data_IF_899971008985
#
_entry.id   IF_899971008985
#
_cell.length_a   1.000
_cell.length_b   1.000
_cell.length_c   1.000
_cell.angle_alpha   90.00
_cell.angle_beta   90.00
_cell.angle_gamma   90.00
#
_symmetry.space_group_name_H-M   'P 1'
#
loop_
_entity.id
_entity.type
_entity.pdbx_description
1 polymer ?
#
# COMPACT_ATOMS: atom_id res chain seq x y z
N UNK A 1 25.04 -1.90 3.56
CA UNK A 1 23.88 -3.12 2.76
C UNK A 1 22.77 -2.38 2.76
N UNK A 2 22.93 -2.33 1.11
CA UNK A 2 21.59 -1.59 0.41
C UNK A 2 19.94 -2.19 1.11
N UNK A 3 19.15 -1.69 1.69
CA UNK A 3 17.55 -2.21 2.23
C UNK A 3 17.28 -2.52 0.84
N UNK A 4 17.13 -3.57 0.90
CA UNK A 4 16.09 -4.21 -0.41
C UNK A 4 14.73 -3.79 0.20
N UNK A 5 13.87 -2.82 -0.85
CA UNK A 5 12.77 -2.11 -0.32
C UNK A 5 11.77 -3.16 -0.32
N UNK A 6 11.00 -3.27 0.33
CA UNK A 6 9.71 -4.27 0.74
C UNK A 6 8.58 -4.29 -0.36
N UNK A 7 7.89 -5.60 -0.04
CA UNK A 7 6.75 -5.68 -1.02
C UNK A 7 5.60 -5.24 -0.16
N UNK A 8 4.03 -4.85 -0.74
CA UNK A 8 2.99 -4.78 -0.47
C UNK A 8 2.24 -5.38 -1.47
N UNK A 9 1.33 -6.46 -1.11
CA UNK A 9 0.29 -7.04 -1.84
C UNK A 9 -0.71 -6.47 -1.66
N UNK A 10 -2.01 -5.72 -2.30
CA UNK A 10 -3.05 -5.30 -2.06
C UNK A 10 -3.88 -5.24 -4.15
N UNK A 11 -5.25 -5.70 -3.80
CA UNK A 11 -6.35 -5.62 -2.54
C UNK A 11 -5.82 -7.16 -2.40
N UNK A 12 -6.01 -7.55 -0.87
CA UNK A 12 -5.96 -9.47 -0.96
C UNK A 12 -7.65 -9.47 -0.88
N UNK A 13 -8.46 -10.03 -1.51
CA UNK A 13 -9.89 -10.40 -1.86
C UNK A 13 -9.98 -12.10 -1.27
N UNK A 14 -8.79 -12.96 -1.14
CA UNK A 14 -9.41 -14.14 -0.96
C UNK A 14 -8.17 -14.89 0.11
N UNK A 15 -8.23 -16.10 0.54
CA UNK A 15 -7.35 -16.78 0.97
C UNK A 15 -6.23 -16.86 0.08
N UNK A 16 -6.41 -17.46 -1.01
CA UNK A 16 -5.06 -17.82 -2.12
C UNK A 16 -4.03 -16.74 -2.14
N UNK A 17 -4.78 -15.31 -2.30
CA UNK A 17 -3.82 -14.10 -2.39
C UNK A 17 -2.92 -14.14 -0.81
N UNK A 18 -3.33 -14.17 0.07
CA UNK A 18 -3.01 -14.24 1.35
C UNK A 18 -1.79 -15.12 1.57
N UNK A 19 -2.19 -16.25 1.02
CA UNK A 19 -1.20 -17.43 1.00
C UNK A 19 -0.34 -17.29 -0.27
N UNK A 20 -0.17 -16.47 -1.19
CA UNK A 20 0.69 -16.42 -2.05
C UNK A 20 1.55 -14.99 -1.05
N UNK A 21 1.18 -14.40 -0.69
CA UNK A 21 2.10 -13.36 -0.11
C UNK A 21 2.87 -13.94 0.79
N UNK A 22 2.51 -14.90 2.16
CA UNK A 22 2.67 -14.92 2.92
C UNK A 22 4.13 -16.20 2.25
N UNK A 23 3.80 -16.88 1.43
CA UNK A 23 5.12 -18.03 0.34
C UNK A 23 5.97 -17.14 -0.26
N UNK A 24 5.84 -16.30 -0.12
CA UNK A 24 6.31 -15.27 -1.19
C UNK A 24 7.75 -13.86 -0.04
N UNK A 25 6.94 -14.06 0.87
CA UNK A 25 7.56 -13.47 1.87
C UNK A 25 7.25 -11.81 1.67
N UNK A 26 6.24 -11.53 1.37
CA UNK A 26 5.76 -9.97 1.28
C UNK A 26 5.31 -9.54 2.35
N UNK A 27 5.62 -8.53 3.01
CA UNK A 27 5.97 -7.70 3.70
C UNK A 27 4.47 -7.34 4.71
N UNK A 28 4.09 -6.70 3.53
CA UNK A 28 2.44 -6.20 3.77
C UNK A 28 1.01 -6.69 3.07
N UNK A 29 0.07 -7.05 3.73
CA UNK A 29 -1.12 -7.23 2.79
C UNK A 29 -2.32 -6.16 3.42
N UNK A 30 -2.92 -5.56 1.92
CA UNK A 30 -3.45 -4.71 2.06
C UNK A 30 -5.21 -5.07 1.95
N UNK A 31 -5.86 -4.55 2.90
CA UNK A 31 -7.49 -5.02 3.10
C UNK A 31 -8.44 -4.05 2.62
N UNK A 32 -9.20 -3.91 1.25
CA UNK A 32 -10.03 -2.71 1.09
C UNK A 32 -11.31 -2.62 1.48
N UNK A 33 -11.05 -1.77 3.00
CA UNK A 33 -12.27 -1.51 3.48
C UNK A 33 -13.50 -0.25 2.98
N UNK A 34 -13.28 0.41 2.19
CA UNK A 34 -13.57 1.22 1.89
C UNK A 34 -14.88 1.00 0.83
N UNK A 35 -16.01 1.47 0.79
CA UNK A 35 -17.65 0.71 0.90
C UNK A 35 -17.48 1.05 -0.67
N UNK A 36 -16.88 2.44 -1.39
CA UNK A 36 -17.10 2.50 -2.77
C UNK A 36 -16.16 2.15 -3.16
N UNK A 37 -15.22 1.55 -2.90
CA UNK A 37 -14.25 0.94 -4.26
C UNK A 37 -14.43 -0.48 -4.48
N UNK A 38 -14.37 -1.06 -5.86
CA UNK A 38 -14.30 -2.21 -6.33
C UNK A 38 -14.03 -3.38 -5.74
N UNK A 39 -12.83 -3.14 -4.76
CA UNK A 39 -12.17 -4.00 -4.26
C UNK A 39 -12.56 -4.58 -2.59
N UNK A 40 -13.64 -3.38 -2.44
CA UNK A 40 -14.45 -3.65 -1.17
C UNK A 40 -14.66 -5.12 -0.60
N UNK A 41 -13.78 -5.49 0.62
CA UNK A 41 -13.73 -6.78 1.21
C UNK A 41 -14.77 -6.20 2.51
N UNK A 42 -15.65 -7.41 2.66
CA UNK A 42 -16.44 -7.06 4.19
C UNK A 42 -15.50 -7.80 4.81
N UNK A 43 -15.96 -6.79 6.50
CA UNK A 43 -14.78 -7.58 7.38
C UNK A 43 -14.89 -8.71 8.24
N UNK A 44 -15.91 -9.74 7.67
CA UNK A 44 -16.37 -10.78 8.26
C UNK A 44 -15.50 -11.80 7.27
N UNK A 45 -15.29 -11.64 5.97
CA UNK A 45 -14.30 -12.24 5.18
C UNK A 45 -12.93 -12.17 5.42
N UNK A 46 -12.39 -10.41 5.53
CA UNK A 46 -11.21 -10.13 5.90
C UNK A 46 -10.45 -10.75 7.14
N UNK A 47 -11.00 -11.22 8.40
CA UNK A 47 -11.13 -11.62 9.41
C UNK A 47 -10.64 -13.26 9.32
N UNK A 48 -11.51 -13.68 8.40
CA UNK A 48 -11.02 -15.31 8.02
C UNK A 48 -9.82 -15.39 7.53
N UNK A 49 -9.41 -14.37 6.79
CA UNK A 49 -8.18 -14.43 5.43
C UNK A 49 -6.88 -13.94 6.72
N UNK A 50 -7.24 -13.03 7.33
CA UNK A 50 -6.36 -12.74 8.25
C UNK A 50 -5.67 -14.05 9.76
N UNK A 51 -6.74 -14.79 10.12
CA UNK A 51 -6.51 -15.50 11.04
C UNK A 51 -6.24 -16.98 10.45
N UNK A 52 -5.86 -17.04 9.49
CA UNK A 52 -5.15 -18.64 8.18
C UNK A 52 -3.56 -18.38 8.25
N UNK A 53 -3.33 -16.84 8.06
CA UNK A 53 -2.09 -16.35 7.29
C UNK A 53 -1.09 -15.63 8.74
N UNK A 54 0.33 -15.58 8.21
CA UNK A 54 1.33 -15.41 9.45
C UNK A 54 2.03 -14.73 8.32
N UNK A 55 2.96 -13.81 8.86
CA UNK A 55 4.19 -13.41 8.27
C UNK A 55 4.15 -12.76 8.15
N UNK A 56 2.74 -12.03 7.44
CA UNK A 56 3.27 -10.30 6.82
C UNK A 56 2.40 -9.15 7.61
N UNK A 57 2.17 -8.21 7.56
CA UNK A 57 1.72 -7.53 8.51
C UNK A 57 0.10 -6.75 7.48
N UNK A 58 -0.51 -6.82 8.67
CA UNK A 58 -2.13 -6.31 7.90
C UNK A 58 -2.33 -5.18 8.06
N UNK A 59 -2.51 -4.82 6.91
CA UNK A 59 -3.15 -3.17 6.42
C UNK A 59 -4.36 -2.96 6.06
N UNK A 60 -5.01 -2.47 6.73
CA UNK A 60 -6.81 -1.94 6.83
C UNK A 60 -6.66 -0.97 5.63
N UNK A 61 -7.01 -0.80 4.45
CA UNK A 61 -7.31 0.24 3.62
C UNK A 61 -8.67 1.23 3.39
N UNK A 62 -8.77 2.49 4.29
CA UNK A 62 -10.11 2.84 4.11
C UNK A 62 -9.87 4.21 3.42
N UNK A 63 -11.42 4.30 3.14
CA UNK A 63 -11.57 5.63 2.33
C UNK A 63 -12.10 6.76 3.07
N UNK A 64 -13.54 6.94 3.03
CA UNK A 64 -14.28 8.39 3.23
C UNK A 64 -15.31 7.75 4.63
N UNK A 65 -14.58 6.93 5.40
CA UNK A 65 -15.49 6.62 6.98
C UNK A 65 -14.60 7.60 7.54
N UNK A 66 -15.55 7.69 8.97
CA UNK A 66 -15.40 8.52 10.05
C UNK A 66 -14.37 7.56 11.16
N UNK A 67 -13.61 8.55 11.22
CA UNK A 67 -12.57 8.12 12.34
C UNK A 67 -12.87 7.23 13.23
N UNK A 68 -14.06 7.31 13.80
CA UNK A 68 -14.27 6.17 15.22
C UNK A 68 -14.42 4.92 14.42
N UNK A 69 -15.17 4.56 13.18
CA UNK A 69 -15.59 3.37 12.62
C UNK A 69 -14.27 2.92 12.21
N UNK A 70 -12.56 3.50 11.51
CA UNK A 70 -12.06 3.19 10.91
C UNK A 70 -10.89 2.29 12.39
N UNK A 71 -11.26 3.22 13.21
CA UNK A 71 -10.73 2.30 14.97
C UNK A 71 -11.12 1.34 15.48
N UNK A 72 -12.63 1.40 15.55
CA UNK A 72 -13.06 -0.42 16.28
C UNK A 72 -12.93 -1.28 15.13
N UNK A 73 -12.95 -0.76 13.62
CA UNK A 73 -12.43 -1.60 12.87
C UNK A 73 -11.14 -2.37 12.79
N UNK A 74 -10.43 -1.35 12.56
CA UNK A 74 -8.75 -1.75 13.04
C UNK A 74 -8.25 -2.45 14.31
N UNK A 75 -9.33 -2.15 15.52
CA UNK A 75 -9.15 -2.97 16.81
C UNK A 75 -9.51 -4.60 16.60
N UNK A 76 -10.74 -4.33 16.07
CA UNK A 76 -11.74 -5.53 15.89
C UNK A 76 -11.07 -6.94 14.94
N UNK A 77 -10.72 -6.20 14.21
CA UNK A 77 -9.34 -7.33 13.19
C UNK A 77 -8.28 -7.38 13.57
N UNK A 78 -7.87 -6.50 14.54
CA UNK A 78 -6.32 -6.55 14.85
C UNK A 78 -5.56 -6.25 13.98
N UNK A 79 -5.54 -5.44 13.26
CA UNK A 79 -5.31 -4.67 11.78
C UNK A 79 -3.07 -4.45 12.74
N UNK A 80 -2.32 -4.90 11.69
CA UNK A 80 -1.09 -4.05 12.21
C UNK A 80 -0.85 -2.49 11.73
N UNK A 81 -1.49 -1.81 11.08
CA UNK A 81 -1.35 -0.73 9.98
C UNK A 81 -2.67 -0.18 9.28
N UNK A 82 -3.15 0.91 9.51
CA UNK A 82 -3.90 1.73 8.70
C UNK A 82 -3.63 2.44 7.56
N UNK A 83 -4.24 2.17 6.09
CA UNK A 83 -4.09 3.28 5.35
C UNK A 83 -4.75 3.89 4.90
N UNK A 84 -5.14 5.00 5.20
CA UNK A 84 -5.97 6.42 4.78
C UNK A 84 -6.08 7.08 3.44
N UNK A 85 -7.01 7.16 2.53
CA UNK A 85 -6.99 7.88 1.82
C UNK A 85 -8.21 9.13 1.89
N UNK A 86 -8.58 9.08 3.13
CA UNK A 86 -9.69 10.65 3.09
C UNK A 86 -8.44 11.82 3.47
N UNK A 87 -9.35 12.66 4.11
CA UNK A 87 -9.07 14.04 4.61
C UNK A 87 -8.94 14.12 5.99
N UNK A 88 -8.66 12.95 6.43
CA UNK A 88 -8.72 13.59 8.34
C UNK A 88 -7.48 14.22 8.56
N UNK A 89 -7.89 15.54 9.59
CA UNK A 89 -6.96 16.23 9.95
C UNK A 89 -5.26 15.35 10.45
N UNK A 90 -4.67 16.09 10.28
CA UNK A 90 -3.06 15.35 10.83
C UNK A 90 -3.38 14.90 12.06
N UNK A 91 -3.60 16.18 13.21
CA UNK A 91 -3.60 16.52 14.32
C UNK A 91 -4.71 15.28 15.39
N UNK A 92 -6.17 14.39 14.25
CA UNK A 92 -6.64 13.89 14.72
C UNK A 92 -6.22 12.26 14.71
N UNK A 93 -5.42 12.23 13.51
CA UNK A 93 -4.46 10.79 13.33
C UNK A 93 -4.32 9.75 14.53
N UNK A 94 -4.35 10.40 15.54
CA UNK A 94 -3.51 9.68 16.97
C UNK A 94 -4.62 9.02 17.59
N UNK A 95 -6.33 9.06 17.28
CA UNK A 95 -6.83 8.48 17.94
C UNK A 95 -7.15 7.27 17.36
N UNK A 96 -6.66 6.76 16.15
CA UNK A 96 -7.40 5.64 15.92
C UNK A 96 -6.21 4.74 16.59
N UNK A 97 -5.29 5.12 17.54
CA UNK A 97 -4.30 3.84 18.08
C UNK A 97 -3.57 3.28 17.00
N UNK A 98 -3.00 3.25 16.05
CA UNK A 98 -2.57 2.15 14.85
C UNK A 98 -1.51 3.22 13.90
N UNK A 99 0.01 2.41 13.73
CA UNK A 99 0.39 2.76 12.85
C UNK A 99 -0.24 3.42 11.61
N UNK A 100 0.22 4.45 10.76
CA UNK A 100 -0.94 5.02 9.67
C UNK A 100 0.12 5.38 8.58
N UNK A 101 -0.74 5.03 7.52
CA UNK A 101 0.16 5.67 6.44
C UNK A 101 -0.68 6.52 5.42
N UNK A 102 -0.65 7.58 5.24
CA UNK A 102 -1.56 8.73 4.46
C UNK A 102 -0.83 8.05 2.83
N UNK A 103 -2.56 7.75 2.31
CA UNK A 103 -2.55 7.34 0.44
C UNK A 103 -2.40 9.20 -0.16
N UNK A 104 -1.71 9.43 -0.92
CA UNK A 104 -1.77 10.38 -1.74
C UNK A 104 -2.08 10.18 -3.16
N UNK A 105 -2.85 11.00 -3.70
CA UNK A 105 -3.32 11.01 -5.03
C UNK A 105 -2.41 12.09 -5.61
N UNK A 106 -1.65 11.57 -6.26
CA UNK A 106 -0.87 12.56 -7.13
C UNK A 106 -1.25 13.26 -8.61
N UNK A 107 -2.72 12.71 -9.15
CA UNK A 107 -2.89 13.50 -10.60
C UNK A 107 -3.70 14.40 -10.02
N UNK A 108 -3.98 14.42 -8.77
CA UNK A 108 -4.68 16.02 -8.37
C UNK A 108 -3.73 16.72 -7.20
N UNK A 109 -2.22 16.64 -7.63
CA UNK A 109 -1.16 17.66 -6.44
C UNK A 109 0.06 17.82 -7.67
N UNK A 110 0.06 19.47 -7.57
CA UNK A 110 1.28 20.05 -7.76
C UNK A 110 2.21 19.41 -7.15
N UNK A 111 3.62 19.83 -7.17
CA UNK A 111 4.72 19.54 -6.46
C UNK A 111 4.60 20.46 -4.97
N UNK A 112 4.17 21.64 -5.17
CA UNK A 112 4.31 22.44 -3.57
C UNK A 112 2.88 21.88 -2.79
N UNK A 113 1.88 21.09 -3.08
CA UNK A 113 0.83 20.59 -2.43
C UNK A 113 1.32 19.44 -2.26
N UNK A 114 2.09 18.25 -2.78
CA UNK A 114 2.94 17.36 -2.33
C UNK A 114 4.15 17.33 -1.05
N UNK A 115 4.25 18.53 -1.34
CA UNK A 115 5.47 18.81 -0.44
C UNK A 115 5.05 19.24 1.01
N UNK A 116 3.95 20.30 0.90
CA UNK A 116 3.16 20.81 2.34
C UNK A 116 2.28 19.63 2.48
N UNK A 117 1.71 18.69 1.59
CA UNK A 117 1.33 17.32 2.19
C UNK A 117 2.00 16.61 3.44
N UNK A 118 3.09 16.21 2.70
CA UNK A 118 4.18 15.14 3.19
C UNK A 118 4.32 16.03 4.59
N UNK A 119 4.73 17.40 4.29
CA UNK A 119 5.23 17.65 5.66
C UNK A 119 4.37 17.74 6.42
N UNK A 120 3.08 18.47 6.56
CA UNK A 120 1.64 18.21 7.50
C UNK A 120 1.66 17.03 7.96
N UNK A 121 1.57 16.12 7.34
CA UNK A 121 1.44 14.48 8.24
C UNK A 121 2.90 14.03 8.58
N UNK A 122 3.90 14.28 8.11
CA UNK A 122 4.79 13.26 8.81
C UNK A 122 4.92 12.78 9.96
N UNK A 123 4.51 14.09 11.16
CA UNK A 123 4.78 13.97 12.89
C UNK A 123 3.64 12.80 12.90
N UNK A 124 2.73 12.46 12.14
CA UNK A 124 1.56 11.82 12.81
C UNK A 124 1.32 10.62 11.75
N UNK A 125 2.48 10.08 10.93
CA UNK A 125 2.53 8.96 9.47
C UNK A 125 3.65 8.32 9.99
N UNK A 126 3.54 6.84 10.04
CA UNK A 126 5.07 6.12 9.67
C UNK A 126 5.00 6.17 8.31
N UNK A 127 4.72 6.71 7.10
CA UNK A 127 5.01 6.34 6.11
C UNK A 127 4.10 7.14 5.08
N UNK A 128 4.10 7.02 4.05
CA UNK A 128 3.06 7.50 2.28
C UNK A 128 3.08 6.61 1.74
N UNK A 129 1.80 6.51 1.17
CA UNK A 129 2.17 5.74 0.27
C UNK A 129 0.89 6.66 -1.62
N UNK A 130 2.07 6.44 -2.73
CA UNK A 130 1.93 7.53 -3.35
C UNK A 130 1.18 6.89 -4.85
N UNK A 131 -0.30 6.87 -4.91
CA UNK A 131 -1.14 6.47 -5.98
C UNK A 131 -1.16 8.00 -6.89
N UNK A 132 -1.27 7.15 -8.35
CA UNK A 132 -1.52 7.76 -9.53
C UNK A 132 -1.43 7.07 -11.14
N UNK A 133 -1.82 7.96 -12.07
CA UNK A 133 -1.27 7.48 -13.25
C UNK A 133 -0.41 8.68 -14.12
N UNK A 134 0.11 9.05 -13.35
CA UNK A 134 1.53 10.49 -13.89
C UNK A 134 2.51 9.58 -14.66
N UNK A 135 3.09 10.82 -15.27
CA UNK A 135 4.29 10.47 -16.04
C UNK A 135 5.24 10.77 -14.66
N UNK A 136 6.08 9.61 -14.55
CA UNK A 136 6.98 9.57 -13.61
C UNK A 136 8.28 10.34 -13.52
N UNK A 137 8.65 10.41 -14.95
CA UNK A 137 9.41 11.21 -15.79
C UNK A 137 9.48 12.96 -15.11
N UNK A 138 8.23 13.29 -15.45
CA UNK A 138 7.75 14.83 -15.34
C UNK A 138 8.14 14.99 -14.03
N UNK A 139 8.26 14.69 -13.01
CA UNK A 139 8.54 14.35 -11.49
C UNK A 139 9.10 13.56 -10.67
N UNK A 140 10.22 13.54 -11.59
CA UNK A 140 11.74 12.85 -10.94
C UNK A 140 12.13 13.38 -9.92
N UNK A 141 12.28 14.34 -10.13
CA UNK A 141 13.39 15.47 -8.85
C UNK A 141 12.42 15.52 -7.59
N UNK A 142 11.02 15.62 -7.30
CA UNK A 142 9.99 15.45 -6.08
C UNK A 142 10.12 13.89 -5.51
N UNK A 143 10.04 12.85 -6.42
CA UNK A 143 9.44 11.63 -6.11
C UNK A 143 11.16 11.06 -5.68
N UNK A 144 11.89 11.54 -5.80
CA UNK A 144 13.38 10.82 -5.36
C UNK A 144 13.77 11.64 -4.22
N UNK A 145 13.34 13.09 -3.61
CA UNK A 145 13.12 14.01 -2.87
C UNK A 145 12.31 12.89 -1.66
N UNK A 146 11.11 12.95 -1.87
CA UNK A 146 10.02 12.12 -1.15
C UNK A 146 10.44 10.71 -0.51
N UNK A 147 11.46 9.89 -1.22
CA UNK A 147 12.10 8.61 -0.83
C UNK A 147 12.81 8.80 -0.41
N UNK A 148 13.34 9.79 -0.22
CA UNK A 148 14.83 10.13 0.63
C UNK A 148 14.14 10.59 1.70
N UNK A 149 13.38 11.40 1.98
CA UNK A 149 12.98 11.82 3.27
C UNK A 149 12.17 11.03 4.27
N UNK A 150 11.07 10.33 3.15
CA UNK A 150 9.89 9.61 3.55
C UNK A 150 10.50 8.09 3.63
N UNK A 151 9.56 7.05 4.37
CA UNK A 151 8.92 5.85 4.01
C UNK A 151 7.83 5.98 2.95
N UNK A 152 8.23 6.08 1.51
CA UNK A 152 7.48 5.93 0.59
C UNK A 152 7.17 4.10 0.50
N UNK A 153 5.44 4.30 0.14
CA UNK A 153 5.42 2.70 -0.26
C UNK A 153 4.83 3.35 -1.87
N UNK A 154 5.62 2.78 -2.87
CA UNK A 154 5.49 3.23 -4.57
C UNK A 154 4.14 2.57 -4.97
N UNK A 155 3.01 3.20 -5.16
CA UNK A 155 1.86 2.71 -6.26
C UNK A 155 1.33 3.57 -7.69
N UNK A 156 2.46 3.66 -8.34
CA UNK A 156 2.73 4.45 -9.34
C UNK A 156 2.79 3.53 -10.55
N UNK A 157 2.49 3.60 -11.41
CA UNK A 157 2.63 2.58 -12.60
C UNK A 157 4.09 2.45 -12.72
N UNK A 158 4.34 0.81 -13.21
CA UNK A 158 5.33 0.23 -13.29
C UNK A 158 5.74 -0.87 -13.53
N UNK A 159 6.58 -1.64 -14.89
CA UNK A 159 6.25 -2.95 -16.10
C UNK A 159 7.65 -3.58 -15.32
N UNK A 160 7.23 -4.54 -15.84
CA UNK A 160 8.37 -5.90 -15.17
C UNK A 160 9.95 -5.27 -15.63
N UNK A 161 9.69 -4.91 -17.01
CA UNK A 161 11.18 -4.08 -17.51
C UNK A 161 11.37 -3.21 -17.15
N UNK A 162 10.86 -2.14 -16.07
CA UNK A 162 11.47 -1.11 -15.67
C UNK A 162 11.38 -1.05 -13.69
N UNK A 163 10.78 -1.94 -13.20
CA UNK A 163 10.96 -2.31 -11.84
C UNK A 163 12.23 -2.17 -11.40
N UNK A 164 13.04 -2.76 -11.67
CA UNK A 164 14.68 -2.61 -11.29
C UNK A 164 15.18 -1.00 -11.55
N UNK A 165 15.20 -0.32 -12.19
CA UNK A 165 15.12 1.10 -12.38
C UNK A 165 14.86 2.30 -11.25
N UNK A 166 13.31 1.51 -11.18
CA UNK A 166 12.51 2.08 -10.16
C UNK A 166 13.08 2.51 -8.87
N UNK A 167 13.36 0.73 -8.48
CA UNK A 167 14.12 0.50 -7.45
C UNK A 167 15.18 1.06 -7.00
N UNK A 168 15.92 1.48 -8.02
CA UNK A 168 17.66 2.03 -8.05
C UNK A 168 17.46 3.28 -7.91
N UNK A 169 16.59 3.84 -8.68
CA UNK A 169 16.59 5.86 -9.08
C UNK A 169 16.04 5.92 -7.73
N UNK A 170 14.70 5.74 -7.54
CA UNK A 170 13.81 6.38 -6.59
C UNK A 170 14.01 5.94 -5.12
N UNK A 171 14.33 4.25 -5.10
CA UNK A 171 14.60 3.87 -3.39
C UNK A 171 13.77 3.79 -3.01
N UNK A 172 12.58 3.01 -3.05
CA UNK A 172 11.19 3.24 -2.38
C UNK A 172 11.24 2.48 -1.32
N UNK A 173 10.50 2.94 0.02
CA UNK A 173 10.62 1.79 0.88
C UNK A 173 9.86 0.74 0.81
N UNK A 174 9.03 0.53 0.09
CA UNK A 174 7.90 -0.55 -0.20
C UNK A 174 7.64 -0.44 -1.95
N UNK A 175 7.15 -1.28 -2.49
CA UNK A 175 6.53 -1.40 -3.57
C UNK A 175 5.09 -1.95 -3.38
N UNK A 176 3.94 -1.51 -3.87
CA UNK A 176 2.67 -2.41 -4.15
C UNK A 176 2.60 -2.81 -5.15
N UNK A 177 2.66 -4.30 -4.89
CA UNK A 177 1.64 -5.02 -6.21
C UNK A 177 0.49 -4.77 -6.11
N UNK A 178 -0.24 -5.37 -7.49
CA UNK A 178 -1.42 -5.58 -7.49
C UNK A 178 -1.86 -7.42 -7.61
N UNK A 179 -2.34 -7.57 -6.87
CA UNK A 179 -3.15 -8.78 -6.86
C UNK A 179 -3.88 -8.30 -7.92
N UNK A 180 -3.60 -9.96 -9.19
CA UNK A 180 -4.22 -9.53 -10.16
C UNK A 180 -5.86 -9.88 -10.05
N UNK A 181 -6.43 -9.95 -11.43
CA UNK A 181 -7.95 -9.77 -11.20
C UNK A 181 -8.62 -11.26 -11.18
N UNK A 182 -9.46 -11.95 -10.99
CA UNK A 182 -10.25 -13.25 -10.86
C UNK A 182 -10.44 -13.40 -12.36
N UNK A 183 -9.68 -14.59 -13.25
CA UNK A 183 -9.77 -15.18 -14.75
C UNK A 183 -11.56 -15.97 -14.11
N UNK A 184 -11.67 -16.82 -13.41
CA UNK A 184 -12.47 -17.44 -12.86
C UNK A 184 -12.91 -17.12 -11.18
N UNK A 185 -14.09 -17.49 -11.01
CA UNK A 185 -14.24 -17.39 -9.31
C UNK A 185 -12.86 -18.39 -8.45
N UNK A 186 -12.25 -17.95 -7.89
CA UNK A 186 -11.11 -18.79 -7.08
C UNK A 186 -10.18 -18.98 -7.67
N UNK A 187 -9.76 -18.99 -9.22
CA UNK A 187 -8.65 -18.82 -9.49
C UNK A 187 -8.10 -17.74 -10.14
N UNK A 188 -7.15 -17.15 -9.78
CA UNK A 188 -5.68 -16.38 -10.24
C UNK A 188 -5.07 -16.68 -10.86
N UNK A 189 -4.39 -16.10 -11.81
CA UNK A 189 -2.82 -16.00 -12.65
C UNK A 189 -2.14 -14.95 -11.37
N UNK A 190 -0.77 -15.87 -11.25
CA UNK A 190 0.03 -14.93 -10.49
C UNK A 190 1.87 -14.90 -11.95
N UNK A 191 1.39 -14.95 -12.92
CA UNK A 191 2.57 -15.22 -13.47
C UNK A 191 3.17 -13.78 -13.99
N UNK A 192 2.06 -12.78 -14.01
CA UNK A 192 2.86 -11.60 -13.78
C UNK A 192 3.57 -10.63 -12.59
N UNK A 193 3.06 -11.47 -11.17
CA UNK A 193 3.57 -11.15 -10.19
C UNK A 193 5.12 -11.88 -9.77
N UNK A 194 5.11 -13.33 -10.25
CA UNK A 194 6.09 -13.82 -10.31
C UNK A 194 7.51 -13.45 -11.04
N UNK A 195 6.82 -12.84 -12.31
CA UNK A 195 7.81 -11.92 -13.61
C UNK A 195 8.57 -11.05 -12.71
N UNK A 196 7.53 -10.21 -12.08
CA UNK A 196 7.80 -8.90 -11.35
C UNK A 196 9.03 -9.68 -9.74
N UNK A 197 8.81 -10.38 -8.89
CA UNK A 197 9.06 -11.05 -8.08
C UNK A 197 10.48 -11.72 -8.74
N UNK A 198 10.81 -12.22 -9.50
CA UNK A 198 11.51 -12.85 -10.46
C UNK A 198 12.93 -11.32 -10.64
N UNK A 199 11.79 -10.62 -11.51
CA UNK A 199 12.46 -9.32 -12.04
C UNK A 199 13.22 -8.49 -11.04
N UNK A 200 12.84 -8.23 -9.41
CA UNK A 200 13.33 -8.11 -8.08
C UNK A 200 14.79 -8.42 -7.70
N UNK A 201 14.02 -9.86 -7.68
CA UNK A 201 15.19 -10.48 -6.99
C UNK A 201 16.41 -11.12 -7.84
N UNK A 202 16.62 -10.65 -9.42
CA UNK A 202 17.59 -11.21 -10.09
C UNK A 202 18.51 -10.42 -9.73
N UNK A 203 19.98 -10.60 -9.66
CA UNK A 203 20.97 -9.72 -8.92
C UNK A 203 21.48 -8.97 -10.48
#
# INVERSE_FOLDING_TARGET
MATSSKLKLSPITNLSDARFAAAEGIAYMGFCFDPSSADFLLPIKAKEIIEWTSGSHTVGEFGDQELQDIAELSELLNLDIVLLSNAILPDELPQIGKPIIKAINLNVMDSVQLANELCAYAPYCDGFQLNGTIEISEREGELIEACAQYKIIWNLPFATENVKQILHTYKPYAINLLAGSEEKTGMKEYDELYAVLDAISAN
#
